data_IF_408663116354
#
_entry.id   IF_408663116354
#
_cell.length_a   1.000
_cell.length_b   1.000
_cell.length_c   1.000
_cell.angle_alpha   90.00
_cell.angle_beta   90.00
_cell.angle_gamma   90.00
#
_symmetry.space_group_name_H-M   'P 1'
#
loop_
_entity.id
_entity.type
_entity.pdbx_description
1 polymer ?
#
# COMPACT_ATOMS: atom_id res chain seq x y z
N UNK A 1 -24.94 -18.61 -10.02
CA UNK A 1 -24.56 -18.45 -10.92
C UNK A 1 -24.28 -17.23 -10.87
N UNK A 2 -22.89 -16.76 -10.02
CA UNK A 2 -22.43 -15.69 -10.46
C UNK A 2 -20.68 -15.61 -11.14
N UNK A 3 -20.12 -15.76 -12.36
CA UNK A 3 -18.68 -15.91 -12.64
C UNK A 3 -18.99 -15.27 -13.76
N UNK A 4 -17.61 -14.50 -14.19
CA UNK A 4 -17.95 -13.72 -15.15
C UNK A 4 -18.26 -11.77 -15.54
N UNK A 5 -17.14 -11.34 -13.88
CA UNK A 5 -16.75 -10.08 -14.00
C UNK A 5 -15.24 -9.51 -13.67
N UNK A 6 -14.74 -10.15 -13.20
CA UNK A 6 -13.59 -10.65 -12.89
C UNK A 6 -12.44 -10.35 -13.44
N UNK A 7 -12.27 -11.32 -14.90
CA UNK A 7 -11.38 -11.55 -15.43
C UNK A 7 -11.02 -10.39 -16.33
N UNK A 8 -11.75 -9.47 -16.68
CA UNK A 8 -11.41 -8.29 -17.80
C UNK A 8 -10.18 -7.59 -17.33
N UNK A 9 -9.83 -7.22 -15.71
CA UNK A 9 -9.00 -6.15 -15.20
C UNK A 9 -8.06 -6.55 -14.88
N UNK A 10 -7.64 -7.77 -14.83
CA UNK A 10 -6.60 -8.37 -14.86
C UNK A 10 -5.25 -8.15 -15.83
N UNK A 11 -5.78 -8.31 -16.92
CA UNK A 11 -4.72 -8.05 -18.26
C UNK A 11 -4.25 -6.55 -18.48
N UNK A 12 -4.86 -5.45 -18.39
CA UNK A 12 -4.41 -4.37 -18.80
C UNK A 12 -3.46 -3.90 -17.04
N UNK A 13 -3.88 -4.32 -16.44
CA UNK A 13 -3.11 -4.32 -15.03
C UNK A 13 -1.30 -5.16 -15.07
N UNK A 14 -1.85 -6.53 -15.30
CA UNK A 14 -0.51 -7.25 -15.95
C UNK A 14 0.82 -6.17 -16.93
N UNK A 15 0.15 -6.20 -17.76
CA UNK A 15 0.96 -4.73 -18.83
C UNK A 15 1.74 -3.76 -18.29
N UNK A 16 0.60 -3.38 -17.62
CA UNK A 16 1.36 -1.58 -16.22
C UNK A 16 2.47 -1.89 -15.40
N UNK A 17 1.85 -3.68 -15.09
CA UNK A 17 3.21 -4.14 -13.80
C UNK A 17 3.99 -4.47 -14.56
N UNK A 18 4.21 -5.27 -15.97
CA UNK A 18 5.61 -5.61 -16.28
C UNK A 18 6.33 -4.39 -17.49
N UNK A 19 5.28 -3.34 -17.43
CA UNK A 19 6.16 -2.38 -17.71
C UNK A 19 6.74 -1.28 -16.80
N UNK A 20 6.30 -1.64 -15.62
CA UNK A 20 7.01 -1.05 -14.31
C UNK A 20 8.31 -1.93 -13.96
N UNK A 21 8.00 -3.20 -13.79
CA UNK A 21 9.56 -4.10 -13.97
C UNK A 21 10.08 -3.93 -14.81
N UNK A 22 10.60 -3.32 -16.06
CA UNK A 22 10.75 -3.04 -16.90
C UNK A 22 11.71 -1.75 -17.04
N UNK A 23 11.29 -0.73 -16.19
CA UNK A 23 11.57 0.63 -16.34
C UNK A 23 13.11 0.75 -14.64
N UNK A 24 13.08 -0.25 -13.90
CA UNK A 24 13.46 -0.37 -12.70
C UNK A 24 14.67 -0.98 -13.28
N UNK A 25 14.62 -1.72 -14.39
CA UNK A 25 15.65 -2.23 -15.41
C UNK A 25 16.25 -1.42 -16.36
N UNK A 26 16.05 0.08 -16.32
CA UNK A 26 16.45 1.29 -17.53
C UNK A 26 17.33 2.33 -16.36
N UNK A 27 17.24 2.46 -15.23
CA UNK A 27 17.87 3.30 -14.95
C UNK A 27 18.85 3.16 -14.14
N UNK A 28 20.57 3.61 -14.72
CA UNK A 28 21.25 3.80 -14.69
C UNK A 28 21.93 4.50 -15.72
N UNK A 29 21.84 6.46 -15.21
CA UNK A 29 22.67 7.25 -15.85
C UNK A 29 23.97 7.36 -15.50
N UNK A 30 24.98 7.31 -15.51
CA UNK A 30 26.47 7.87 -15.20
C UNK A 30 26.36 9.48 -16.44
N UNK A 31 26.30 10.06 -15.94
CA UNK A 31 26.02 11.92 -16.03
C UNK A 31 25.43 12.48 -17.27
N UNK A 32 24.60 13.34 -17.03
CA UNK A 32 24.10 14.32 -17.41
C UNK A 32 23.30 15.16 -16.58
N UNK A 33 23.55 16.54 -16.01
CA UNK A 33 23.20 17.74 -15.37
C UNK A 33 21.78 18.28 -16.18
N UNK A 34 20.67 18.15 -15.00
CA UNK A 34 19.67 18.73 -15.68
C UNK A 34 18.95 20.03 -15.67
N UNK A 35 18.92 20.61 -16.87
CA UNK A 35 18.53 22.33 -17.08
C UNK A 35 17.39 22.24 -16.07
N UNK A 36 16.42 23.05 -15.54
CA UNK A 36 15.64 22.82 -14.96
C UNK A 36 14.53 24.21 -15.97
N UNK A 37 14.20 23.16 -17.25
CA UNK A 37 13.14 24.62 -18.07
C UNK A 37 11.88 23.63 -18.88
N UNK A 38 10.74 24.42 -17.81
CA UNK A 38 9.67 23.82 -18.07
C UNK A 38 9.38 22.61 -19.38
N UNK A 39 8.65 21.32 -19.10
CA UNK A 39 8.07 20.28 -19.85
C UNK A 39 6.96 20.59 -19.24
N UNK A 40 5.69 21.05 -20.28
CA UNK A 40 4.08 20.79 -19.25
C UNK A 40 4.18 19.28 -19.94
N UNK A 41 2.60 18.82 -19.98
CA UNK A 41 1.96 17.73 -20.01
C UNK A 41 2.42 16.67 -20.56
N UNK A 42 2.82 15.73 -19.93
CA UNK A 42 3.01 14.06 -20.21
C UNK A 42 1.95 13.00 -20.32
N UNK A 43 0.81 13.72 -21.07
CA UNK A 43 -0.23 12.88 -21.27
C UNK A 43 0.10 11.35 -22.16
N UNK A 44 0.43 10.36 -20.95
CA UNK A 44 -0.01 8.94 -21.88
C UNK A 44 1.28 8.04 -20.67
N UNK A 45 2.04 8.31 -19.37
CA UNK A 45 1.91 7.84 -18.92
C UNK A 45 1.23 7.85 -17.16
N UNK A 46 0.33 6.89 -16.76
CA UNK A 46 -0.13 7.03 -16.05
C UNK A 46 0.69 6.77 -14.43
N UNK A 47 1.08 7.55 -13.85
CA UNK A 47 1.88 7.16 -12.55
C UNK A 47 1.79 6.08 -11.91
N UNK A 48 2.74 5.53 -11.11
CA UNK A 48 2.88 5.08 -10.34
C UNK A 48 1.32 5.14 -9.12
N UNK A 49 1.68 6.36 -8.73
CA UNK A 49 0.84 7.24 -7.74
C UNK A 49 -0.60 7.09 -8.42
N UNK A 50 -0.89 6.83 -9.20
CA UNK A 50 -2.59 7.37 -10.19
C UNK A 50 -2.96 5.64 -10.23
N UNK A 51 -1.71 4.89 -10.69
CA UNK A 51 -2.06 3.48 -10.32
C UNK A 51 -2.86 2.75 -8.88
N UNK A 52 -2.04 3.39 -8.34
CA UNK A 52 -2.19 2.85 -6.63
C UNK A 52 -3.41 3.34 -6.55
N UNK A 53 -3.61 4.94 -6.74
CA UNK A 53 -4.99 5.22 -6.65
C UNK A 53 -5.90 5.14 -7.11
N UNK A 54 -6.15 4.60 -8.32
CA UNK A 54 -7.23 3.68 -9.05
C UNK A 54 -7.47 2.60 -8.39
N UNK A 55 -6.54 1.71 -8.04
CA UNK A 55 -6.50 0.16 -7.00
C UNK A 55 -7.16 0.28 -6.18
N UNK A 56 -6.88 1.28 -5.36
CA UNK A 56 -7.78 1.50 -4.39
C UNK A 56 -9.16 1.69 -4.09
N UNK A 57 -9.17 2.77 -4.95
CA UNK A 57 -10.96 2.94 -5.58
C UNK A 57 -11.61 1.62 -5.90
N UNK A 58 -11.02 1.26 -6.57
CA UNK A 58 -11.63 -0.25 -7.00
C UNK A 58 -11.53 -1.10 -6.20
N UNK A 59 -11.55 -1.28 -5.13
CA UNK A 59 -11.21 -2.29 -4.19
C UNK A 59 -12.46 -2.12 -3.01
N UNK A 60 -12.72 -0.48 -2.55
CA UNK A 60 -13.03 0.08 -1.80
C UNK A 60 -14.73 0.48 -2.41
N UNK A 61 -14.76 0.84 -3.23
CA UNK A 61 -15.67 0.96 -3.59
C UNK A 61 -17.44 0.87 -3.46
N UNK A 62 -17.78 -0.47 -2.95
CA UNK A 62 -18.54 -0.73 -2.03
C UNK A 62 -18.52 -0.14 -0.43
N UNK A 63 -18.10 0.37 -0.01
CA UNK A 63 -17.71 0.67 0.87
C UNK A 63 -17.98 1.94 1.40
N UNK A 64 -19.69 2.38 2.45
CA UNK A 64 -20.14 3.27 2.72
C UNK A 64 -18.88 4.77 3.37
N UNK A 65 -19.16 5.71 3.29
CA UNK A 65 -18.46 6.17 4.18
C UNK A 65 -16.70 6.16 3.55
N UNK A 66 -16.32 5.48 2.54
CA UNK A 66 -15.13 5.66 2.02
C UNK A 66 -14.72 6.45 0.55
N UNK A 67 -14.43 7.05 0.38
CA UNK A 67 -13.74 8.50 -0.95
C UNK A 67 -12.46 8.23 -1.19
N UNK A 68 -11.92 7.82 -1.53
CA UNK A 68 -10.29 7.89 -1.97
C UNK A 68 -9.98 8.87 -3.23
N UNK A 69 -9.39 9.82 -2.39
CA UNK A 69 -9.05 10.97 -3.94
C UNK A 69 -8.03 11.06 -3.66
N UNK A 70 -7.52 10.67 -2.70
CA UNK A 70 -5.47 10.89 -2.37
C UNK A 70 -4.48 10.01 -1.31
N UNK A 71 -3.69 10.49 -0.68
CA UNK A 71 -3.23 9.56 -0.22
C UNK A 71 -2.92 10.23 1.06
N UNK A 72 -3.53 11.35 1.55
CA UNK A 72 -3.68 12.25 2.36
C UNK A 72 -5.09 11.85 3.25
N UNK A 73 -5.55 13.48 2.98
CA UNK A 73 -6.70 13.48 3.69
C UNK A 73 -7.55 11.85 3.42
N UNK A 74 -7.98 11.72 2.77
CA UNK A 74 -9.16 10.36 2.38
C UNK A 74 -8.65 9.40 3.11
N UNK A 75 -7.08 8.85 4.19
CA UNK A 75 -6.87 8.33 4.69
C UNK A 75 -6.74 8.50 6.40
N UNK A 76 -7.50 10.01 6.42
CA UNK A 76 -7.11 10.86 7.86
C UNK A 76 -8.21 9.96 8.71
N UNK A 77 -9.11 9.60 9.18
CA UNK A 77 -9.95 8.87 9.60
C UNK A 77 -9.89 7.25 9.75
N UNK A 78 -8.95 6.95 9.16
CA UNK A 78 -8.45 5.24 9.12
C UNK A 78 -9.83 3.95 8.49
N UNK A 79 -10.76 4.44 8.17
CA UNK A 79 -11.87 4.05 7.44
C UNK A 79 -11.24 3.18 5.71
N UNK A 80 -10.52 4.18 5.33
CA UNK A 80 -9.84 3.41 4.02
C UNK A 80 -9.04 2.36 3.66
N UNK A 81 -8.36 2.59 5.64
CA UNK A 81 -7.35 1.15 5.70
C UNK A 81 -7.95 0.16 5.76
N UNK A 82 -9.29 0.39 6.86
CA UNK A 82 -10.26 -0.96 7.47
C UNK A 82 -10.70 -1.59 5.64
N UNK A 83 -11.18 -0.55 4.94
CA UNK A 83 -11.88 -0.93 4.09
C UNK A 83 -10.89 -1.57 3.35
N UNK A 84 -9.71 -1.18 2.63
CA UNK A 84 -8.70 -2.32 2.36
C UNK A 84 -8.82 -3.68 2.30
N UNK A 85 -8.50 -4.02 3.96
CA UNK A 85 -7.96 -5.03 4.15
C UNK A 85 -9.46 -5.61 4.61
N UNK A 86 -10.55 -5.57 4.96
CA UNK A 86 -11.91 -5.82 4.92
C UNK A 86 -12.33 -6.54 3.79
N UNK A 87 -11.61 -5.74 2.52
CA UNK A 87 -12.15 -6.46 1.10
C UNK A 87 -11.18 -7.80 0.92
N UNK A 88 -9.84 -7.67 1.23
CA UNK A 88 -9.21 -9.16 1.84
C UNK A 88 -9.64 -10.13 2.70
N UNK A 89 -10.04 -9.67 3.63
CA UNK A 89 -10.46 -10.41 5.10
C UNK A 89 -11.74 -10.14 5.56
N UNK A 90 -12.94 -10.36 4.87
CA UNK A 90 -14.41 -9.62 5.61
C UNK A 90 -14.55 -10.64 6.58
N UNK A 91 -13.98 -11.42 6.74
CA UNK A 91 -14.72 -12.45 8.19
C UNK A 91 -13.85 -11.65 9.33
N UNK A 92 -12.65 -10.78 9.28
CA UNK A 92 -11.94 -10.04 10.06
C UNK A 92 -12.70 -9.13 10.85
N UNK A 93 -13.70 -8.49 11.20
CA UNK A 93 -14.27 -7.34 11.18
C UNK A 93 -15.62 -6.65 10.49
N UNK A 94 -16.34 -6.54 11.69
CA UNK A 94 -17.55 -6.14 10.82
C UNK A 94 -17.52 -4.82 10.17
N UNK A 95 -17.12 -4.13 8.86
CA UNK A 95 -16.93 -2.82 8.55
C UNK A 95 -18.17 -2.02 8.61
N UNK A 96 -19.23 -2.55 8.95
CA UNK A 96 -20.75 -1.48 9.06
C UNK A 96 -20.45 -0.78 10.38
N UNK A 97 -19.79 -1.39 11.70
CA UNK A 97 -20.14 -0.71 13.02
C UNK A 97 -19.18 0.41 12.88
N UNK A 98 -18.03 0.17 11.95
CA UNK A 98 -16.86 1.25 12.28
C UNK A 98 -17.48 2.87 12.18
N UNK A 99 -16.69 4.19 12.63
CA UNK A 99 -17.16 5.51 12.44
C UNK A 99 -16.23 6.05 12.06
N UNK A 100 -16.18 7.03 11.39
CA UNK A 100 -15.04 7.98 11.11
C UNK A 100 -14.63 9.16 12.30
N UNK A 101 -15.27 9.44 13.08
CA UNK A 101 -15.75 9.68 14.37
C UNK A 101 -14.07 8.61 15.61
N UNK A 102 -13.70 7.67 15.15
CA UNK A 102 -13.47 6.62 15.72
C UNK A 102 -11.82 6.19 15.51
N UNK A 103 -11.37 7.40 14.79
CA UNK A 103 -10.06 7.52 14.34
C UNK A 103 -8.97 6.43 15.08
N UNK A 104 -8.65 6.26 16.34
CA UNK A 104 -7.69 5.30 16.95
C UNK A 104 -7.97 3.95 16.59
N UNK A 105 -9.48 3.79 16.96
CA UNK A 105 -9.44 2.41 16.77
C UNK A 105 -9.72 1.74 15.34
N UNK A 106 -9.85 2.75 14.49
CA UNK A 106 -9.82 2.38 13.03
C UNK A 106 -8.48 1.89 12.64
N UNK A 107 -7.56 2.82 13.25
CA UNK A 107 -5.93 2.73 12.66
C UNK A 107 -5.32 1.61 13.58
N UNK A 108 -5.94 1.20 14.46
CA UNK A 108 -5.20 -0.07 15.20
C UNK A 108 -5.48 -1.67 14.30
N UNK A 109 -7.15 -1.12 14.73
CA UNK A 109 -7.88 -1.98 13.75
C UNK A 109 -7.43 -2.71 12.49
N UNK A 110 -7.16 -1.57 11.65
CA UNK A 110 -6.30 -2.11 10.52
C UNK A 110 -5.23 -2.45 10.32
N UNK A 111 -4.43 -1.87 11.41
CA UNK A 111 -2.89 -2.29 10.98
C UNK A 111 -2.71 -3.45 11.91
N UNK A 112 -3.24 -3.80 13.12
CA UNK A 112 -3.24 -5.29 13.84
C UNK A 112 -3.65 -5.98 12.88
N UNK A 113 -5.13 -6.22 12.25
CA UNK A 113 -5.37 -7.17 11.55
C UNK A 113 -4.48 -7.26 10.16
N UNK A 114 -4.01 -6.23 9.48
CA UNK A 114 -3.23 -6.32 8.53
C UNK A 114 -1.41 -6.68 8.51
N UNK A 115 -1.32 -6.92 10.04
CA UNK A 115 0.05 -7.53 10.71
C UNK A 115 -0.58 -9.22 10.82
N UNK A 116 -1.49 -9.59 11.61
CA UNK A 116 -1.56 -10.98 12.08
C UNK A 116 -2.23 -11.38 10.80
N UNK A 117 -2.82 -11.51 9.65
CA UNK A 117 -3.47 -11.64 8.47
C UNK A 117 -3.01 -11.78 7.36
N UNK A 118 -2.06 -10.47 6.87
CA UNK A 118 -1.54 -10.16 6.33
C UNK A 118 -0.30 -10.49 6.30
N UNK A 119 0.54 -10.21 7.23
CA UNK A 119 2.56 -10.47 7.63
C UNK A 119 2.74 -8.62 7.23
N UNK A 120 2.19 -7.85 7.07
CA UNK A 120 2.27 -6.74 6.88
C UNK A 120 2.27 -5.80 8.18
N UNK A 121 3.53 -5.53 8.39
CA UNK A 121 3.96 -4.40 9.47
C UNK A 121 3.56 -2.76 8.93
N UNK A 122 2.75 -2.19 10.17
CA UNK A 122 2.67 -0.72 10.03
C UNK A 122 3.94 -0.28 9.67
N UNK A 123 3.72 0.97 8.79
CA UNK A 123 4.71 1.81 8.90
C UNK A 123 4.85 3.12 9.79
N UNK A 124 3.51 3.31 9.82
CA UNK A 124 2.71 4.29 10.10
C UNK A 124 2.48 4.12 11.75
N UNK A 125 2.75 5.71 12.21
CA UNK A 125 2.53 5.62 14.46
C UNK A 125 0.97 5.43 14.42
N UNK A 126 0.34 4.75 15.05
CA UNK A 126 -0.99 5.73 15.35
C UNK A 126 -1.16 6.81 15.78
N UNK A 127 0.01 6.57 17.19
CA UNK A 127 -0.21 8.34 17.75
C UNK A 127 0.25 9.10 17.13
N UNK A 128 0.92 9.31 16.23
CA UNK A 128 1.27 10.12 15.07
C UNK A 128 0.16 10.62 14.18
N UNK A 129 -0.42 9.63 13.61
CA UNK A 129 -1.53 9.99 12.66
C UNK A 129 -3.03 10.43 13.60
N UNK A 130 -3.09 10.09 14.61
CA UNK A 130 -4.05 10.68 15.66
C UNK A 130 -3.75 12.01 15.89
N UNK A 131 -2.44 12.54 15.92
CA UNK A 131 -1.96 13.75 16.66
C UNK A 131 -2.34 14.66 15.16
N UNK A 132 -1.78 14.10 14.21
CA UNK A 132 -1.57 15.13 12.78
C UNK A 132 -3.46 14.96 12.18
N UNK A 133 -3.79 16.03 12.02
CA UNK A 133 -5.06 16.14 10.85
C UNK A 133 -4.91 15.58 9.89
N UNK A 134 -3.73 15.40 9.02
CA UNK A 134 -3.97 14.53 7.48
C UNK A 134 -2.00 13.71 7.71
N UNK A 135 -2.41 12.68 7.22
CA UNK A 135 -1.03 11.89 7.45
C UNK A 135 0.04 12.43 6.11
N UNK A 136 1.32 12.30 6.54
CA UNK A 136 2.04 12.34 5.10
C UNK A 136 1.59 11.80 3.93
N UNK A 137 1.86 11.86 3.03
CA UNK A 137 1.21 11.04 1.95
C UNK A 137 2.59 9.71 1.27
N UNK A 138 3.62 10.24 2.05
CA UNK A 138 4.43 8.99 1.29
C UNK A 138 4.47 8.01 2.24
N UNK A 139 4.19 8.32 3.37
CA UNK A 139 4.00 7.22 4.51
C UNK A 139 3.34 6.25 4.13
N UNK A 140 1.95 6.80 3.44
CA UNK A 140 0.60 6.63 3.47
C UNK A 140 0.92 5.72 1.85
N UNK A 141 1.64 6.45 0.98
CA UNK A 141 1.30 6.15 -0.65
C UNK A 141 2.57 4.54 -0.28
N UNK A 142 3.90 4.43 0.72
CA UNK A 142 4.19 3.28 1.13
C UNK A 142 3.91 2.24 1.57
N UNK A 143 2.73 2.54 2.65
CA UNK A 143 1.85 1.40 3.11
C UNK A 143 0.97 0.85 2.00
N UNK A 144 0.76 2.05 1.01
CA UNK A 144 0.00 1.18 0.24
C UNK A 144 0.28 0.09 -0.93
N UNK A 145 1.45 0.16 -1.30
CA UNK A 145 2.61 -0.22 -1.57
C UNK A 145 2.47 -1.49 -1.26
N UNK A 146 2.68 -1.56 0.25
CA UNK A 146 2.76 -2.77 0.81
C UNK A 146 2.07 -4.00 0.92
N UNK A 147 0.60 -2.97 1.15
CA UNK A 147 -0.58 -4.28 0.98
C UNK A 147 -1.06 -4.23 -0.17
N UNK A 148 -0.47 -3.49 -1.35
CA UNK A 148 -0.77 -4.04 -3.16
C UNK A 148 0.46 -5.18 -3.06
N UNK A 149 1.56 -5.13 -2.54
CA UNK A 149 2.03 -6.36 -3.19
C UNK A 149 2.07 -7.55 -2.05
N UNK A 150 1.40 -7.50 -0.61
CA UNK A 150 1.06 -8.29 -0.19
C UNK A 150 0.06 -9.40 -0.41
N UNK A 151 -1.24 -8.34 -0.58
CA UNK A 151 -2.65 -8.95 -0.94
C UNK A 151 -2.92 -9.08 -2.16
N UNK A 152 -2.40 -8.42 -3.15
CA UNK A 152 -2.67 -8.43 -4.58
C UNK A 152 -1.50 -9.14 -5.27
N UNK A 153 -0.18 -9.63 -4.72
CA UNK A 153 0.35 -10.55 -5.83
C UNK A 153 0.66 -11.77 -5.06
N UNK A 154 0.57 -11.89 -3.66
CA UNK A 154 1.11 -13.12 -3.00
C UNK A 154 -0.50 -13.78 -2.91
N UNK A 155 -1.73 -13.16 -3.21
CA UNK A 155 -3.01 -14.10 -3.01
C UNK A 155 -2.28 -15.22 -3.82
N UNK A 156 -1.93 -16.40 -3.77
CA UNK A 156 -1.60 -17.68 -4.72
C UNK A 156 -1.39 -18.63 -3.77
N UNK A 157 0.19 -18.27 -3.53
CA UNK A 157 1.12 -19.31 -2.60
C UNK A 157 2.30 -19.22 -1.83
N UNK A 158 2.11 -19.37 -0.90
CA UNK A 158 3.07 -19.51 -0.22
C UNK A 158 4.01 -18.47 1.04
N UNK A 159 2.31 -18.48 2.16
CA UNK A 159 2.62 -18.01 3.44
C UNK A 159 3.51 -18.13 4.60
N UNK A 160 4.65 -18.87 3.95
CA UNK A 160 5.47 -19.54 5.24
C UNK A 160 7.05 -18.60 4.76
N UNK A 161 7.38 -18.09 3.93
CA UNK A 161 8.21 -17.56 3.78
C UNK A 161 8.57 -15.79 3.79
N UNK A 162 8.78 -15.32 4.72
CA UNK A 162 9.24 -13.87 4.80
C UNK A 162 10.04 -13.79 3.58
N UNK A 163 9.77 -12.47 3.03
CA UNK A 163 10.53 -12.39 1.78
C UNK A 163 12.24 -12.13 2.04
N UNK A 164 12.94 -12.93 1.62
CA UNK A 164 14.67 -12.89 2.45
C UNK A 164 15.50 -11.66 1.48
N UNK A 165 15.74 -10.18 1.84
CA UNK A 165 15.79 -9.62 1.11
C UNK A 165 16.18 -7.98 0.89
N UNK A 166 15.20 -7.64 2.69
CA UNK A 166 15.52 -6.24 2.21
C UNK A 166 15.34 -5.70 3.68
N UNK A 167 15.78 -6.89 4.53
CA UNK A 167 16.25 -6.10 5.92
C UNK A 167 17.62 -6.95 6.22
N UNK A 168 18.76 -5.65 6.39
CA UNK A 168 19.82 -5.89 6.49
C UNK A 168 19.81 -6.38 7.97
N UNK A 169 20.62 -7.92 8.33
CA UNK A 169 20.20 -8.56 9.32
C UNK A 169 21.41 -7.59 10.55
N UNK A 170 21.35 -6.89 11.21
CA UNK A 170 21.76 -6.06 12.59
C UNK A 170 22.89 -6.86 12.73
N UNK A 171 24.02 -6.62 12.75
CA UNK A 171 25.20 -6.59 12.32
C UNK A 171 25.21 -7.18 14.36
N UNK A 172 25.86 -8.55 14.63
CA UNK A 172 26.23 -9.54 15.86
C UNK A 172 26.79 -8.48 16.49
N UNK A 173 26.47 -8.01 17.41
CA UNK A 173 27.25 -6.89 18.60
C UNK A 173 28.64 -7.68 18.61
N UNK A 174 29.61 -6.78 18.71
CA UNK A 174 31.21 -7.25 18.77
C UNK A 174 31.31 -8.11 20.15
N UNK A 175 31.59 -9.74 20.00
CA UNK A 175 32.19 -10.57 21.11
C UNK A 175 33.81 -9.79 21.03
N UNK A 176 33.61 -9.17 22.80
CA UNK A 176 34.57 -8.66 23.56
C UNK A 176 35.50 -10.20 24.41
N UNK A 177 36.19 -11.35 23.34
CA UNK A 177 36.99 -12.29 23.44
C UNK A 177 38.00 -11.84 24.38
N UNK A 178 38.48 -11.52 25.50
CA UNK A 178 39.46 -11.17 26.18
C UNK A 178 40.29 -12.75 26.37
N UNK A 179 41.61 -12.47 25.42
CA UNK A 179 42.86 -13.28 26.10
C UNK A 179 43.91 -13.11 25.20
#
# INVERSE_FOLDING_TARGET
>A
MKKNQFSSYHGNFQKAMNKFKAMDKANNPQGAKPSFAAAGSRSGATSAKEVMLNWCKIITKNYEGVDIKNFGSSWSDGLAFCALIHHFYPDAFDFSTLKPENRKANFELAFDTAEKLGNVSPLLDVQDLIRMKVPDWKCVFTQIQLYYRRFQLEEGKNCHVPPTGIIPKAAPPPTTENQ
#
